data_IF_872470263319
#
_entry.id   IF_872470263319
#
_cell.length_a   1.000
_cell.length_b   1.000
_cell.length_c   1.000
_cell.angle_alpha   90.00
_cell.angle_beta   90.00
_cell.angle_gamma   90.00
#
_symmetry.space_group_name_H-M   'P 1'
#
loop_
_entity.id
_entity.type
_entity.pdbx_description
1 polymer ?
#
# COMPACT_ATOMS: atom_id res chain seq x y z
N UNK A 1 3.35 1.37 22.58
CA UNK A 1 3.05 -0.17 21.97
C UNK A 1 4.52 -0.86 22.08
N UNK A 2 5.06 -0.60 21.11
CA UNK A 2 6.89 -0.73 20.69
C UNK A 2 7.57 -0.95 22.16
N UNK A 3 7.74 0.10 22.83
CA UNK A 3 8.71 0.35 24.44
C UNK A 3 7.83 -0.98 25.39
N UNK A 4 6.51 -0.86 25.44
CA UNK A 4 5.61 -2.05 26.58
C UNK A 4 5.83 -3.26 25.57
N UNK A 5 6.17 -4.11 24.43
CA UNK A 5 6.11 -5.16 23.72
C UNK A 5 7.97 -5.48 23.39
N UNK A 6 8.47 -4.83 24.46
CA UNK A 6 10.14 -4.72 25.16
C UNK A 6 11.05 -4.15 24.02
N UNK A 7 11.01 -3.34 22.87
CA UNK A 7 11.38 -3.22 22.02
C UNK A 7 12.67 -2.13 22.37
N UNK A 8 13.79 -1.55 22.48
CA UNK A 8 14.82 -1.00 23.27
C UNK A 8 16.25 -0.76 22.11
N UNK A 9 16.52 0.01 22.67
CA UNK A 9 18.28 0.21 22.28
C UNK A 9 18.69 -0.69 20.95
N UNK A 10 19.03 -0.70 19.69
CA UNK A 10 19.90 -2.09 19.31
C UNK A 10 18.79 -3.16 18.63
N UNK A 11 17.67 -3.18 19.40
CA UNK A 11 16.54 -3.89 18.50
C UNK A 11 16.07 -3.92 17.13
N UNK A 12 15.84 -4.98 16.37
CA UNK A 12 15.23 -4.17 15.23
C UNK A 12 14.17 -4.47 14.86
N UNK A 13 13.40 -3.97 13.84
CA UNK A 13 11.60 -3.95 13.70
C UNK A 13 11.75 -3.96 12.47
N UNK A 14 11.08 -5.61 12.35
CA UNK A 14 10.67 -5.52 10.88
C UNK A 14 9.42 -4.33 10.28
N UNK A 15 9.47 -3.33 9.59
CA UNK A 15 8.09 -2.66 9.39
C UNK A 15 8.32 -2.33 7.58
N UNK A 16 7.24 -2.08 6.97
CA UNK A 16 7.33 -1.69 5.61
C UNK A 16 7.57 -0.61 4.96
N UNK A 17 7.86 -0.88 4.05
CA UNK A 17 8.60 0.30 3.27
C UNK A 17 7.54 1.07 2.20
N UNK A 18 6.62 0.62 2.07
CA UNK A 18 5.62 1.65 1.23
C UNK A 18 4.68 1.92 2.17
N UNK A 19 4.90 3.63 2.05
CA UNK A 19 4.09 4.69 3.09
C UNK A 19 4.06 4.50 5.00
N UNK A 20 3.38 5.10 5.42
CA UNK A 20 3.22 4.96 6.66
C UNK A 20 4.55 5.01 6.89
N UNK A 21 5.56 6.45 6.84
CA UNK A 21 6.39 6.52 7.91
C UNK A 21 6.88 6.99 9.31
N UNK A 22 5.36 7.30 9.88
CA UNK A 22 5.15 7.28 11.33
C UNK A 22 5.47 6.08 12.12
N UNK A 23 5.23 5.08 11.50
CA UNK A 23 5.76 3.62 12.09
C UNK A 23 7.49 3.34 11.94
N UNK A 24 8.03 3.80 11.03
CA UNK A 24 9.42 3.70 11.07
C UNK A 24 9.83 4.76 12.31
N UNK A 25 9.60 5.84 12.62
CA UNK A 25 9.60 7.02 13.29
C UNK A 25 9.49 6.10 14.55
N UNK A 26 8.31 5.70 14.81
CA UNK A 26 7.90 5.43 16.45
C UNK A 26 8.92 4.08 16.65
N UNK A 27 9.24 3.17 15.98
CA UNK A 27 10.38 2.55 15.81
C UNK A 27 11.81 3.35 16.54
N UNK A 28 12.41 4.04 15.49
CA UNK A 28 13.70 5.37 15.94
C UNK A 28 13.32 5.46 17.74
N UNK A 29 11.98 6.52 18.08
CA UNK A 29 11.48 6.96 19.20
C UNK A 29 11.31 5.95 20.66
N UNK A 30 11.37 4.61 20.26
CA UNK A 30 11.76 3.14 21.34
C UNK A 30 12.99 2.91 20.96
N UNK A 31 13.69 3.49 20.70
CA UNK A 31 15.47 3.09 20.40
C UNK A 31 15.88 2.07 19.85
N UNK A 32 14.92 1.66 18.95
CA UNK A 32 14.97 0.34 17.74
C UNK A 32 15.40 0.64 16.31
N UNK A 33 16.10 -0.11 15.60
CA UNK A 33 16.14 -0.05 14.27
C UNK A 33 15.49 -0.27 13.58
N UNK A 34 14.74 0.38 12.34
CA UNK A 34 13.89 0.16 11.62
C UNK A 34 14.44 -0.84 10.26
N UNK A 35 14.01 -2.34 10.35
CA UNK A 35 14.58 -3.10 9.55
C UNK A 35 13.37 -2.93 7.80
N UNK A 36 13.53 -2.64 6.71
CA UNK A 36 12.40 -2.18 5.86
C UNK A 36 12.25 -3.83 4.91
N UNK A 37 11.12 -4.75 5.02
CA UNK A 37 11.06 -5.60 4.26
C UNK A 37 9.98 -5.18 2.70
N UNK A 38 10.29 -6.04 2.21
CA UNK A 38 8.97 -5.99 0.76
C UNK A 38 7.67 -6.20 1.26
N UNK A 39 6.90 -5.86 -0.21
CA UNK A 39 5.82 -5.57 0.18
C UNK A 39 4.96 -6.57 -0.55
N UNK A 40 3.84 -7.85 -0.50
CA UNK A 40 3.08 -8.13 -1.51
C UNK A 40 2.96 -7.39 -2.60
N UNK A 41 2.93 -7.32 -4.30
CA UNK A 41 2.82 -6.44 -4.85
C UNK A 41 1.24 -6.71 -5.36
N UNK A 42 0.42 -7.80 -4.78
CA UNK A 42 -1.22 -7.40 -5.07
C UNK A 42 -1.95 -6.11 -3.93
N UNK A 43 -1.37 -6.99 -2.55
CA UNK A 43 -2.23 -6.38 -1.75
C UNK A 43 -1.54 -4.95 -1.04
N UNK A 44 -0.24 -4.64 -1.77
CA UNK A 44 0.92 -3.86 -0.71
C UNK A 44 1.13 -3.65 0.21
N UNK A 45 0.66 -4.95 1.02
CA UNK A 45 1.41 -5.26 2.73
C UNK A 45 2.16 -6.07 2.50
N UNK A 46 2.83 -6.23 3.97
CA UNK A 46 3.96 -6.57 4.05
C UNK A 46 4.00 -7.94 3.74
N UNK A 47 5.34 -8.31 2.73
CA UNK A 47 5.42 -10.07 2.36
C UNK A 47 5.52 -10.71 3.71
N UNK A 48 5.00 -12.08 4.19
CA UNK A 48 5.42 -12.66 4.86
C UNK A 48 6.88 -13.73 4.88
N UNK A 49 7.15 -13.77 3.37
CA UNK A 49 8.26 -14.34 3.02
C UNK A 49 9.85 -13.53 3.17
N UNK A 50 8.94 -11.92 2.61
CA UNK A 50 10.11 -11.00 2.85
C UNK A 50 10.42 -10.83 4.51
N UNK A 51 9.05 -10.96 5.23
CA UNK A 51 9.18 -10.31 6.63
C UNK A 51 10.50 -11.46 6.83
N UNK A 52 10.22 -12.70 6.82
CA UNK A 52 10.88 -13.88 7.32
C UNK A 52 12.49 -13.72 6.39
N UNK A 53 12.90 -13.70 5.46
CA UNK A 53 14.25 -13.43 4.99
C UNK A 53 14.72 -12.58 5.69
N UNK A 54 14.06 -11.25 6.38
CA UNK A 54 14.52 -9.85 6.91
C UNK A 54 15.08 -10.73 8.01
N UNK A 55 14.22 -11.08 8.84
CA UNK A 55 15.10 -11.90 10.59
C UNK A 55 16.05 -11.74 10.67
N UNK A 56 16.90 -11.38 11.53
CA UNK A 56 18.21 -11.22 12.24
C UNK A 56 17.98 -11.86 13.67
N UNK A 57 18.96 -12.03 14.58
CA UNK A 57 19.60 -12.52 16.21
C UNK A 57 18.61 -11.25 17.03
N UNK A 58 18.74 -10.07 15.98
CA UNK A 58 18.48 -8.55 16.58
C UNK A 58 16.96 -8.43 16.71
N UNK A 59 16.29 -9.05 15.96
CA UNK A 59 14.99 -8.80 15.42
C UNK A 59 14.16 -9.12 16.88
N UNK A 60 13.00 -8.29 17.47
CA UNK A 60 12.30 -7.88 18.02
C UNK A 60 10.81 -8.27 17.91
N UNK A 61 10.64 -7.55 17.04
CA UNK A 61 9.03 -7.52 16.51
C UNK A 61 9.21 -7.33 15.10
N UNK A 62 8.03 -7.11 14.27
CA UNK A 62 7.52 -6.90 13.02
C UNK A 62 6.06 -6.10 13.31
N UNK A 63 6.31 -5.04 12.57
CA UNK A 63 4.87 -4.01 12.74
C UNK A 63 3.84 -4.29 11.13
N UNK A 64 3.49 -4.71 11.26
CA UNK A 64 2.51 -4.72 10.11
C UNK A 64 1.39 -3.24 9.63
N UNK A 65 1.26 -3.65 9.01
CA UNK A 65 0.25 -1.81 7.95
C UNK A 65 -0.84 -2.65 7.30
N UNK A 66 -2.02 -2.88 7.54
CA UNK A 66 -3.04 -2.75 6.41
C UNK A 66 -2.92 -1.49 5.96
N UNK A 67 -3.29 -1.87 4.17
CA UNK A 67 -2.52 -1.08 3.15
C UNK A 67 -4.17 -0.57 2.30
N UNK A 68 -4.78 0.51 2.68
CA UNK A 68 -5.63 1.08 1.14
C UNK A 68 -7.26 0.57 2.16
N UNK A 69 -6.92 0.07 3.07
CA UNK A 69 -8.37 -0.87 3.80
C UNK A 69 -8.53 -2.60 3.36
N UNK A 70 -7.06 -3.27 2.65
CA UNK A 70 -6.66 -4.39 2.53
C UNK A 70 -6.13 -4.78 3.97
N UNK A 71 -6.57 -6.10 4.44
CA UNK A 71 -5.98 -6.27 5.63
C UNK A 71 -4.42 -7.10 5.05
N UNK A 72 -3.54 -7.14 5.79
CA UNK A 72 -2.66 -7.93 5.44
C UNK A 72 -2.91 -9.46 5.51
N UNK A 73 -2.22 -10.45 5.39
CA UNK A 73 -1.96 -11.42 5.71
C UNK A 73 -1.52 -12.10 6.93
N UNK A 74 -2.54 -11.81 8.31
CA UNK A 74 -2.02 -11.53 9.36
C UNK A 74 -1.78 -13.25 9.91
N UNK A 75 -2.33 -14.34 9.02
CA UNK A 75 -2.15 -16.11 9.52
C UNK A 75 -1.27 -15.87 8.97
N UNK A 76 -0.04 -15.68 7.85
CA UNK A 76 1.20 -16.44 7.52
C UNK A 76 2.24 -15.30 8.39
N UNK A 77 1.61 -13.92 8.68
CA UNK A 77 2.60 -13.23 9.42
C UNK A 77 2.51 -13.29 10.82
N UNK A 78 1.51 -13.93 11.32
CA UNK A 78 1.68 -14.59 13.43
C UNK A 78 2.18 -16.01 12.76
N UNK A 79 2.03 -17.03 12.03
CA UNK A 79 2.87 -17.90 11.57
C UNK A 79 4.75 -17.50 11.82
N UNK A 80 4.55 -16.76 11.03
CA UNK A 80 6.35 -16.39 11.12
C UNK A 80 6.77 -15.92 12.20
N UNK A 81 6.32 -14.96 12.80
CA UNK A 81 6.28 -14.85 14.53
C UNK A 81 6.14 -15.98 15.43
N UNK A 82 5.20 -16.67 15.40
CA UNK A 82 5.32 -17.67 16.37
C UNK A 82 6.45 -18.67 16.15
N UNK A 83 7.25 -19.13 15.11
CA UNK A 83 8.31 -19.85 14.62
C UNK A 83 9.44 -18.97 14.87
N UNK A 84 9.60 -18.11 14.90
CA UNK A 84 10.57 -17.27 15.14
C UNK A 84 10.74 -16.40 16.60
N UNK A 85 9.53 -16.88 17.63
CA UNK A 85 9.65 -16.15 18.70
C UNK A 85 9.23 -14.43 18.67
N UNK A 86 8.85 -13.88 17.74
CA UNK A 86 9.01 -12.11 17.30
C UNK A 86 7.21 -11.57 18.04
N UNK A 87 7.53 -10.99 18.43
CA UNK A 87 5.73 -9.94 18.47
C UNK A 87 5.43 -9.54 17.33
N UNK A 88 3.90 -10.10 16.66
CA UNK A 88 3.24 -9.35 15.27
C UNK A 88 2.74 -8.04 16.01
N UNK A 89 2.77 -7.36 15.78
CA UNK A 89 1.51 -5.69 16.00
C UNK A 89 1.22 -5.68 14.75
N UNK A 90 -0.17 -5.40 14.98
CA UNK A 90 -0.80 -4.87 13.88
C UNK A 90 -1.18 -2.97 14.10
N UNK A 91 -0.83 -2.44 12.64
CA UNK A 91 -1.64 -1.04 12.92
C UNK A 91 -2.56 -0.97 11.61
N UNK A 92 -3.91 -1.13 11.81
CA UNK A 92 -5.42 -0.61 11.06
C UNK A 92 -5.04 0.78 10.75
N UNK A 93 -5.79 0.96 9.51
CA UNK A 93 -5.73 2.38 9.46
C UNK A 93 -7.61 2.54 8.97
N UNK A 94 -7.52 3.43 10.25
CA UNK A 94 -8.75 4.30 10.87
C UNK A 94 -10.20 3.15 10.38
N UNK A 95 -11.29 3.31 12.02
CA UNK A 95 -12.21 2.41 11.55
C UNK A 95 -13.55 3.66 10.78
N UNK A 96 -13.90 3.26 9.92
CA UNK A 96 -15.18 3.95 9.51
C UNK A 96 -16.58 3.03 9.38
N UNK A 97 -17.77 3.72 10.00
CA UNK A 97 -18.94 2.84 9.88
C UNK A 97 -19.16 2.18 8.89
N UNK A 98 -19.89 1.17 9.19
CA UNK A 98 -19.96 -0.34 8.48
C UNK A 98 -20.71 0.21 7.17
N UNK A 99 -22.19 1.22 7.00
CA UNK A 99 -22.84 1.49 5.87
C UNK A 99 -21.48 1.88 4.98
N UNK A 100 -20.26 3.53 5.59
CA UNK A 100 -19.64 3.36 4.53
C UNK A 100 -18.53 2.75 3.91
N UNK A 101 -18.23 1.72 4.63
CA UNK A 101 -16.93 0.29 4.31
C UNK A 101 -18.73 -0.18 3.20
N UNK A 102 -20.06 -0.63 3.23
CA UNK A 102 -21.07 -1.37 1.98
C UNK A 102 -20.87 -0.67 0.92
N UNK A 103 -20.89 0.88 1.15
CA UNK A 103 -21.07 1.78 0.08
C UNK A 103 -19.74 1.83 -1.07
N UNK A 104 -18.31 1.61 -0.13
CA UNK A 104 -17.24 2.15 -0.79
C UNK A 104 -16.93 0.41 -1.83
N UNK A 105 -17.33 -0.65 -1.11
CA UNK A 105 -17.39 -1.49 -1.64
C UNK A 105 -18.09 -1.86 -2.71
N UNK A 106 -19.09 -1.41 -2.93
CA UNK A 106 -20.29 -1.16 -3.62
C UNK A 106 -19.95 -0.64 -5.30
N UNK A 107 -19.12 0.63 -4.93
CA UNK A 107 -18.51 1.89 -5.56
C UNK A 107 -17.51 1.03 -6.42
N UNK A 108 -16.40 0.66 -5.68
CA UNK A 108 -15.33 -0.26 -5.93
C UNK A 108 -15.81 -1.37 -6.52
N UNK A 109 -17.27 -2.05 -6.89
CA UNK A 109 -17.68 -3.07 -7.61
C UNK A 109 -18.03 -2.81 -9.16
N UNK A 110 -18.44 -1.31 -8.91
CA UNK A 110 -19.15 -0.71 -10.19
C UNK A 110 -17.93 -0.22 -11.04
N UNK A 111 -16.22 -0.11 -10.51
CA UNK A 111 -15.15 0.43 -11.06
C UNK A 111 -14.85 -0.91 -11.40
N UNK A 112 -14.26 -2.20 -10.76
CA UNK A 112 -13.49 -3.55 -10.69
C UNK A 112 -14.16 -4.01 -12.26
N UNK A 113 -15.84 -3.71 -12.29
CA UNK A 113 -15.96 -4.63 -13.54
C UNK A 113 -16.46 -3.46 -14.50
N UNK A 114 -15.77 -2.23 -14.71
CA UNK A 114 -15.48 -1.70 -16.27
C UNK A 114 -14.56 -0.86 -16.09
N UNK A 115 -13.82 -0.86 -15.56
CA UNK A 115 -12.12 -0.27 -15.94
C UNK A 115 -11.43 -1.46 -16.82
N UNK A 116 -10.57 -1.06 -17.45
CA UNK A 116 -10.03 -1.59 -18.36
C UNK A 116 -8.58 -0.91 -18.96
N UNK A 117 -8.47 0.70 -18.59
CA UNK A 117 -7.34 1.06 -19.14
C UNK A 117 -6.05 1.67 -17.49
N UNK A 118 -6.86 0.58 -16.74
CA UNK A 118 -6.02 0.43 -14.98
C UNK A 118 -5.87 -1.07 -14.64
N UNK A 119 -5.12 -1.64 -14.35
CA UNK A 119 -4.99 -3.05 -13.05
C UNK A 119 -5.86 -2.35 -11.89
N UNK A 120 -7.35 -3.50 -12.06
CA UNK A 120 -7.84 -2.74 -10.52
C UNK A 120 -7.14 -3.65 -9.14
N UNK A 121 -7.33 -2.96 -7.93
CA UNK A 121 -7.01 -3.52 -7.32
C UNK A 121 -7.78 -5.39 -6.81
N UNK A 122 -6.99 -6.03 -6.09
CA UNK A 122 -7.10 -7.33 -5.92
C UNK A 122 -8.28 -7.33 -4.46
N UNK A 123 -10.02 -7.94 -5.38
CA UNK A 123 -11.32 -7.50 -4.13
C UNK A 123 -11.52 -8.81 -3.36
N UNK A 124 -9.87 -9.52 -2.79
CA UNK A 124 -9.93 -10.25 -1.80
C UNK A 124 -10.58 -9.65 -0.41
N UNK A 125 -11.27 -10.79 0.30
CA UNK A 125 -11.65 -10.92 1.62
C UNK A 125 -11.46 -10.00 2.50
N UNK A 126 -12.36 -8.77 2.98
CA UNK A 126 -11.77 -8.10 3.91
C UNK A 126 -11.90 -6.78 3.24
N UNK A 127 -11.46 -6.34 2.24
CA UNK A 127 -11.04 -5.15 1.50
C UNK A 127 -12.29 -4.10 1.52
N UNK A 128 -11.77 -2.66 2.34
CA UNK A 128 -12.76 -2.16 2.91
C UNK A 128 -12.45 -0.59 1.78
N UNK A 129 -12.05 -1.19 1.12
CA UNK A 129 -11.62 0.03 -0.15
C UNK A 129 -11.28 2.00 0.49
N UNK A 130 -10.74 1.60 1.63
CA UNK A 130 -10.22 3.08 2.26
C UNK A 130 -9.74 3.81 1.04
N UNK A 131 -8.97 3.32 0.25
CA UNK A 131 -8.59 3.72 -0.66
C UNK A 131 -8.60 2.95 -2.33
N UNK A 132 -9.29 3.41 -3.29
CA UNK A 132 -8.98 2.39 -4.31
C UNK A 132 -7.77 2.62 -5.28
N UNK A 133 -6.99 2.05 -4.84
CA UNK A 133 -5.43 1.99 -5.66
C UNK A 133 -5.51 1.00 -6.64
N UNK A 134 -5.10 1.48 -8.42
CA UNK A 134 -5.33 1.24 -9.14
C UNK A 134 -3.55 1.33 -9.73
N UNK A 135 -3.10 0.20 -10.30
CA UNK A 135 -1.88 0.42 -11.20
C UNK A 135 -1.65 1.21 -12.53
N UNK A 136 -1.53 2.02 -12.95
CA UNK A 136 -0.75 2.95 -14.34
C UNK A 136 -0.43 1.76 -14.56
N UNK A 137 -0.38 1.38 -16.25
CA UNK A 137 -0.08 0.71 -17.15
C UNK A 137 1.49 1.40 -17.78
N UNK A 138 2.18 0.94 -18.31
CA UNK A 138 3.48 0.95 -18.71
C UNK A 138 4.40 1.05 -17.77
N UNK A 139 5.21 2.25 -17.89
CA UNK A 139 7.31 1.68 -17.46
C UNK A 139 7.29 2.61 -15.49
N UNK A 140 5.64 2.79 -15.51
CA UNK A 140 6.23 3.33 -13.72
C UNK A 140 6.33 5.30 -14.43
N UNK A 141 7.34 5.87 -13.25
CA UNK A 141 7.66 7.00 -13.74
C UNK A 141 8.50 7.30 -14.92
N UNK A 142 7.98 8.29 -15.59
CA UNK A 142 6.84 8.85 -15.89
C UNK A 142 5.43 9.40 -16.23
N UNK A 143 5.50 7.91 -16.81
CA UNK A 143 4.17 7.44 -17.03
C UNK A 143 2.79 7.88 -16.13
N UNK A 144 3.10 7.19 -14.79
CA UNK A 144 2.02 7.70 -14.50
C UNK A 144 1.62 8.78 -13.59
N UNK A 145 2.55 9.78 -13.62
CA UNK A 145 2.87 11.23 -13.37
C UNK A 145 1.58 11.38 -14.77
N UNK A 146 2.33 11.52 -15.60
CA UNK A 146 1.58 12.03 -17.26
C UNK A 146 -0.22 11.22 -17.08
N UNK A 147 0.00 10.03 -16.99
CA UNK A 147 -1.82 9.58 -16.78
C UNK A 147 -2.54 10.33 -16.07
N UNK A 148 -1.66 10.55 -14.21
CA UNK A 148 -2.75 11.17 -13.32
C UNK A 148 -2.64 12.56 -13.76
N UNK A 149 -1.77 13.55 -14.66
CA UNK A 149 -2.51 14.85 -14.92
C UNK A 149 -3.16 15.03 -16.07
N UNK A 150 -3.25 13.85 -17.31
CA UNK A 150 -4.37 13.66 -18.27
C UNK A 150 -5.75 13.40 -17.40
N UNK A 151 -5.71 12.66 -16.22
CA UNK A 151 -7.10 12.71 -16.02
C UNK A 151 -7.41 13.71 -15.30
N UNK A 152 -6.89 14.26 -13.90
CA UNK A 152 -7.09 15.49 -13.72
C UNK A 152 -7.53 16.58 -14.54
N UNK A 153 -6.96 16.51 -15.89
CA UNK A 153 -7.51 17.35 -16.83
C UNK A 153 -8.82 17.32 -17.64
N UNK A 154 -9.78 15.84 -17.27
CA UNK A 154 -10.95 15.25 -17.55
C UNK A 154 -11.45 15.38 -16.52
N UNK A 155 -10.91 16.48 -15.18
CA UNK A 155 -11.78 16.54 -14.05
C UNK A 155 -12.06 15.14 -13.30
N UNK A 156 -10.85 14.32 -13.35
CA UNK A 156 -11.06 13.14 -12.51
C UNK A 156 -10.20 13.39 -11.21
N UNK A 157 -10.36 13.75 -10.17
CA UNK A 157 -9.52 13.60 -9.22
C UNK A 157 -8.91 12.40 -8.68
N UNK A 158 -7.37 12.34 -8.56
CA UNK A 158 -6.36 11.50 -8.21
C UNK A 158 -5.31 11.58 -7.42
N UNK A 159 -4.65 10.83 -6.68
CA UNK A 159 -3.66 11.30 -5.80
C UNK A 159 -2.49 10.19 -6.05
N UNK A 160 -1.48 9.92 -5.71
CA UNK A 160 -0.07 9.13 -5.61
C UNK A 160 -0.64 9.07 -4.20
N UNK A 161 -0.62 7.35 -3.96
CA UNK A 161 -0.88 7.40 -2.86
C UNK A 161 0.59 6.95 -1.35
N UNK A 162 2.14 6.73 -2.21
CA UNK A 162 3.16 6.66 -1.84
C UNK A 162 4.25 7.47 -2.51
N UNK A 163 4.76 8.48 -2.80
CA UNK A 163 5.65 8.94 -3.38
C UNK A 163 7.02 8.55 -3.64
N UNK A 164 7.44 8.56 -2.18
CA UNK A 164 8.77 7.95 -1.98
C UNK A 164 8.71 7.02 -0.93
N UNK A 165 9.05 5.88 -1.35
CA UNK A 165 8.83 4.55 -0.36
C UNK A 165 10.04 5.04 0.90
N UNK A 166 9.80 4.64 1.90
CA UNK A 166 10.14 4.89 3.36
C UNK A 166 11.91 4.92 3.44
N UNK A 167 12.60 3.45 3.11
CA UNK A 167 14.07 3.79 2.54
C UNK A 167 14.64 4.00 1.79
N UNK A 168 14.00 4.77 0.79
CA UNK A 168 14.36 6.12 -0.11
C UNK A 168 14.28 7.18 0.13
N UNK A 169 13.24 7.64 1.51
CA UNK A 169 13.62 8.90 2.07
C UNK A 169 15.14 9.52 3.00
N UNK A 170 15.10 10.73 2.83
CA UNK A 170 16.71 11.20 3.85
C UNK A 170 16.92 10.31 4.78
N UNK A 171 15.84 10.35 6.16
CA UNK A 171 16.34 9.99 7.61
C UNK A 171 16.34 8.79 7.11
N UNK A 172 15.67 7.81 6.17
CA UNK A 172 15.76 6.28 6.07
C UNK A 172 16.24 5.44 5.15
N UNK A 173 17.31 6.61 4.75
CA UNK A 173 17.71 6.32 3.43
C UNK A 173 19.08 5.06 3.64
N UNK A 174 18.68 3.96 2.97
CA UNK A 174 19.17 2.97 2.99
C UNK A 174 19.66 2.11 1.62
N UNK A 175 21.16 1.77 1.55
CA UNK A 175 21.77 1.06 0.20
C UNK A 175 20.87 -0.60 0.43
N UNK A 176 19.16 -0.53 0.16
CA UNK A 176 18.79 -1.45 0.30
C UNK A 176 17.61 -1.57 -0.94
N UNK A 177 17.63 -2.66 -1.84
CA UNK A 177 16.63 -2.65 -3.04
C UNK A 177 15.42 -3.03 -2.84
N UNK A 178 13.80 -2.65 -3.03
CA UNK A 178 13.06 -3.52 -2.60
C UNK A 178 11.77 -3.20 -4.12
N UNK A 179 12.29 -4.27 -5.16
CA UNK A 179 12.10 -3.57 -6.53
C UNK A 179 10.31 -3.40 -6.48
N UNK A 180 9.66 -4.73 -6.02
CA UNK A 180 8.35 -4.18 -5.34
C UNK A 180 7.36 -3.08 -4.67
N UNK A 181 8.03 -2.90 -4.04
CA UNK A 181 7.62 -1.81 -3.14
C UNK A 181 8.10 -0.54 -3.96
N UNK A 182 9.39 -0.50 -5.06
CA UNK A 182 9.49 0.82 -5.74
C UNK A 182 8.26 0.73 -7.10
N UNK A 183 8.47 -0.31 -7.27
CA UNK A 183 7.37 -0.17 -8.58
C UNK A 183 6.52 -0.11 -8.35
N UNK A 184 5.57 -0.50 -7.23
CA UNK A 184 4.56 0.28 -6.90
C UNK A 184 4.52 1.51 -6.59
N UNK A 185 5.73 2.52 -5.86
CA UNK A 185 5.51 3.63 -6.04
C UNK A 185 5.66 4.23 -6.95
N UNK A 186 6.14 3.47 -8.38
CA UNK A 186 6.04 4.67 -9.62
C UNK A 186 5.03 4.20 -10.40
N UNK A 187 4.27 3.25 -9.90
CA UNK A 187 2.72 2.54 -10.72
C UNK A 187 1.65 3.11 -9.94
N UNK A 188 1.25 2.82 -8.88
CA UNK A 188 -0.08 2.94 -8.13
C UNK A 188 -0.52 4.65 -8.52
N UNK A 189 -1.71 4.31 -8.37
CA UNK A 189 -2.72 6.21 -8.45
C UNK A 189 -3.97 5.67 -7.31
N UNK A 190 -4.44 6.35 -6.62
CA UNK A 190 -5.67 6.14 -5.90
C UNK A 190 -6.65 7.23 -6.85
N UNK A 191 -7.71 6.67 -6.83
CA UNK A 191 -8.72 6.90 -7.54
C UNK A 191 -9.92 7.13 -6.49
N UNK A 192 -11.47 8.22 -6.50
CA UNK A 192 -12.52 8.73 -6.01
C UNK A 192 -13.11 7.15 -5.71
N UNK A 193 -13.36 6.87 -4.10
CA UNK A 193 -14.60 5.82 -4.42
C UNK A 193 -15.45 6.06 -2.66
N UNK A 194 -14.96 7.37 -2.28
CA UNK A 194 -15.74 7.74 -0.96
C UNK A 194 -17.53 8.22 -1.41
N UNK A 195 -17.95 8.99 -0.31
CA UNK A 195 -19.40 8.62 0.21
C UNK A 195 -19.95 10.02 -1.01
N UNK A 196 -19.40 10.79 -1.59
CA UNK A 196 -20.30 11.87 -2.54
C UNK A 196 -20.55 11.59 -3.84
N UNK A 197 -19.56 10.41 -4.54
CA UNK A 197 -19.08 9.73 -5.76
C UNK A 197 -20.36 9.46 -6.25
N UNK A 198 -20.70 10.27 -7.04
CA UNK A 198 -22.61 9.87 -8.03
C UNK A 198 -21.90 9.12 -8.94
N UNK A 199 -22.86 8.66 -9.53
CA UNK A 199 -22.50 7.39 -10.89
C UNK A 199 -22.23 8.25 -12.12
N UNK A 200 -22.50 9.08 -12.21
CA UNK A 200 -21.54 10.24 -13.39
C UNK A 200 -20.43 10.42 -13.05
N UNK A 201 -19.70 10.15 -12.24
CA UNK A 201 -18.18 10.38 -11.18
C UNK A 201 -18.06 9.24 -11.60
N UNK A 202 -18.61 8.09 -11.17
CA UNK A 202 -17.84 6.84 -11.29
C UNK A 202 -17.86 6.63 -13.15
N UNK A 203 -18.76 7.15 -14.25
CA UNK A 203 -18.89 7.28 -15.60
C UNK A 203 -17.72 7.65 -15.91
N UNK A 204 -17.50 8.71 -15.67
CA UNK A 204 -16.58 10.01 -16.02
C UNK A 204 -15.43 8.84 -15.53
N UNK A 205 -14.68 8.76 -14.36
CA UNK A 205 -13.48 7.59 -14.03
C UNK A 205 -13.35 6.79 -14.84
N UNK A 206 -14.57 6.05 -15.20
CA UNK A 206 -14.30 4.57 -16.10
C UNK A 206 -14.29 5.37 -17.68
N UNK A 207 -14.53 5.91 -17.81
CA UNK A 207 -14.45 6.50 -19.44
C UNK A 207 -12.90 7.34 -19.30
N UNK A 208 -12.39 8.10 -18.99
CA UNK A 208 -11.10 8.65 -18.73
C UNK A 208 -10.17 8.02 -18.43
N UNK A 209 -9.99 6.69 -17.93
CA UNK A 209 -9.29 5.84 -17.61
C UNK A 209 -9.15 4.67 -18.61
N UNK A 210 -9.88 4.43 -19.14
CA UNK A 210 -10.17 4.00 -20.30
C UNK A 210 -9.70 4.32 -21.80
N UNK A 211 -9.54 5.49 -22.15
CA UNK A 211 -9.45 6.33 -22.83
C UNK A 211 -8.04 5.98 -22.90
N UNK A 212 -7.38 6.57 -21.73
CA UNK A 212 -6.03 6.49 -21.57
C UNK A 212 -5.26 5.53 -21.42
N UNK A 213 -5.71 4.03 -20.79
CA UNK A 213 -4.37 2.87 -20.95
C UNK A 213 -4.53 2.63 -21.95
N UNK A 214 -5.73 3.14 -22.81
CA UNK A 214 -5.48 2.50 -24.45
C UNK A 214 -3.81 2.92 -25.12
N UNK A 215 -3.43 4.02 -24.66
CA UNK A 215 -2.43 4.97 -25.07
C UNK A 215 -0.94 4.08 -24.33
N UNK A 216 -1.33 3.49 -22.99
CA UNK A 216 0.34 2.89 -22.67
C UNK A 216 0.44 1.62 -22.57
N UNK A 217 1.10 1.24 -23.76
CA UNK A 217 1.71 -0.34 -23.66
C UNK A 217 2.90 -0.52 -23.13
N UNK A 218 3.24 -1.38 -22.22
CA UNK A 218 4.23 -1.65 -21.69
C UNK A 218 5.32 -1.78 -22.76
N UNK A 219 6.60 -1.28 -22.55
CA UNK A 219 7.62 -1.23 -23.71
C UNK A 219 7.82 -2.66 -23.15
N UNK A 220 8.12 -3.80 -23.55
CA UNK A 220 8.89 -5.07 -23.78
C UNK A 220 10.08 -5.30 -23.75
#
# INVERSE_FOLDING_TARGET
>A
MLRAAGVGVGDEVVVPAFGNVEVAEAVVLAGGLPVFAEIDPATYCLDATAVEASITPRTAAVVVVHRFGRPADMARLHEVGQRRGLLVLQQGESEAPYDEIAQRRQRAGYLDARLRGVLTPDDGDGHTYQQYVVRVPGNGRPDRDAFARALRGRGVECRVPVKTPVHRLPEFRRCLSLPDTERAADETLALPVDAALTRRDMQRIVGACNALGGLLQPAF
#
